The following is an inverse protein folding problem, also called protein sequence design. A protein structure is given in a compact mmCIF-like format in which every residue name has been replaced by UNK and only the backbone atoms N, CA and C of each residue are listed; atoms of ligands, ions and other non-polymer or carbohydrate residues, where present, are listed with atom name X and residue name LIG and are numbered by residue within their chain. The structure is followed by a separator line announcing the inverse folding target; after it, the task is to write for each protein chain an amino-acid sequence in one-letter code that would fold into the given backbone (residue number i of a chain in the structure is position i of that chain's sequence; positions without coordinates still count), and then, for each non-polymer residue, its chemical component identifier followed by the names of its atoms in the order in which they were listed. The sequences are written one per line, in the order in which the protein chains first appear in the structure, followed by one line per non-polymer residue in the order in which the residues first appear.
data_IF_735351627241
#
_entry.id   IF_735351627241
#
_cell.length_a   1.000
_cell.length_b   1.000
_cell.length_c   1.000
_cell.angle_alpha   90.00
_cell.angle_beta   90.00
_cell.angle_gamma   90.00
#
_symmetry.space_group_name_H-M   'P 1'
#
loop_
_entity.id
_entity.type
_entity.pdbx_description
1 polymer ?
#
# COMPACT_ATOMS: atom_id res chain seq x y z
N UNK A 1 -1.87 -17.05 -19.58
CA UNK A 1 -1.17 -17.10 -17.87
C UNK A 1 0.06 -17.34 -17.59
N UNK A 2 0.24 -16.60 -16.88
CA UNK A 2 1.81 -16.67 -16.15
C UNK A 2 1.97 -18.14 -15.50
N UNK A 3 3.00 -18.29 -15.71
CA UNK A 3 3.19 -20.24 -15.20
C UNK A 3 4.48 -19.75 -14.27
N UNK A 4 4.59 -20.31 -13.00
CA UNK A 4 5.30 -20.21 -12.21
C UNK A 4 5.53 -19.48 -10.96
N UNK A 5 6.30 -20.07 -9.88
CA UNK A 5 5.98 -19.16 -8.87
C UNK A 5 7.13 -18.14 -7.77
N UNK A 6 6.89 -17.04 -7.63
CA UNK A 6 8.17 -16.39 -7.06
C UNK A 6 7.93 -16.62 -5.32
N UNK A 7 9.55 -16.72 -5.05
CA UNK A 7 9.80 -17.82 -3.77
C UNK A 7 10.17 -16.28 -2.72
N UNK A 8 8.91 -15.59 -2.00
CA UNK A 8 9.28 -14.59 -1.02
C UNK A 8 9.68 -15.55 -0.32
N UNK A 9 11.01 -14.55 0.36
CA UNK A 9 11.82 -14.79 1.36
C UNK A 9 12.69 -14.03 2.55
N UNK A 10 13.18 -13.69 3.32
CA UNK A 10 14.16 -12.95 4.28
C UNK A 10 15.15 -12.55 3.28
N UNK A 11 15.43 -12.95 2.40
CA UNK A 11 17.26 -12.62 1.37
C UNK A 11 16.05 -12.14 -0.11
N UNK A 12 15.33 -11.82 -0.27
CA UNK A 12 14.45 -10.79 -1.08
C UNK A 12 14.52 -9.56 -0.87
N UNK A 13 14.85 -8.76 -1.91
CA UNK A 13 15.27 -7.46 -1.68
C UNK A 13 14.06 -6.42 -2.07
N UNK A 14 13.76 -5.29 -1.39
CA UNK A 14 12.98 -4.38 -1.74
C UNK A 14 13.74 -3.15 -2.15
N UNK A 15 13.49 -2.76 -3.50
CA UNK A 15 14.29 -1.75 -4.72
C UNK A 15 12.94 -0.97 -4.58
N UNK A 16 13.64 0.56 -4.91
CA UNK A 16 12.89 1.45 -5.66
C UNK A 16 13.56 2.44 -6.20
N UNK A 17 12.74 2.71 -7.21
CA UNK A 17 13.71 3.45 -8.77
C UNK A 17 14.04 4.92 -7.77
N UNK A 18 14.46 5.35 -8.01
CA UNK A 18 14.93 7.26 -7.57
C UNK A 18 14.07 8.27 -7.89
N UNK A 19 13.73 8.40 -7.11
CA UNK A 19 12.27 9.88 -7.14
C UNK A 19 11.43 10.06 -5.63
N UNK A 20 11.28 11.14 -5.34
CA UNK A 20 10.03 11.03 -3.88
C UNK A 20 8.62 11.36 -4.47
N UNK A 21 8.31 10.34 -3.49
CA UNK A 21 7.85 9.99 -2.76
C UNK A 21 8.37 8.01 -2.36
N UNK A 22 8.78 7.93 -3.54
CA UNK A 22 9.12 5.99 -3.11
C UNK A 22 9.81 5.11 -2.36
N UNK A 23 10.67 5.63 -2.03
CA UNK A 23 11.25 5.85 -0.33
C UNK A 23 10.06 5.06 0.60
N UNK A 24 9.71 6.00 0.64
CA UNK A 24 9.10 6.18 1.96
C UNK A 24 7.29 5.40 1.59
N UNK A 25 6.94 5.07 0.93
CA UNK A 25 6.11 4.02 0.36
C UNK A 25 6.71 2.31 0.12
N UNK A 26 7.87 2.45 -0.45
CA UNK A 26 8.34 0.95 -0.21
C UNK A 26 8.65 0.61 1.66
N UNK A 27 9.35 1.92 1.93
CA UNK A 27 9.68 1.88 4.19
C UNK A 27 7.82 1.10 4.44
N UNK A 28 7.37 1.92 4.01
CA UNK A 28 5.54 2.18 4.71
C UNK A 28 5.46 0.26 4.22
N UNK A 29 5.06 -0.27 2.74
CA UNK A 29 5.11 -1.18 2.47
C UNK A 29 5.92 -2.32 3.83
N UNK A 30 7.07 -2.57 3.48
CA UNK A 30 7.90 -3.26 4.75
C UNK A 30 7.52 -3.20 6.00
N UNK A 31 7.57 -1.92 6.31
CA UNK A 31 6.69 -1.73 7.50
C UNK A 31 5.61 -2.73 7.78
N UNK A 32 4.49 -2.47 6.66
CA UNK A 32 2.98 -3.45 7.12
C UNK A 32 3.37 -4.47 6.93
N UNK A 33 4.23 -5.46 6.03
CA UNK A 33 4.04 -6.59 6.10
C UNK A 33 5.31 -7.21 7.85
N UNK A 34 5.96 -6.59 8.44
CA UNK A 34 6.20 -6.75 9.48
C UNK A 34 5.02 -6.52 10.68
N UNK A 35 4.36 -5.58 10.36
CA UNK A 35 3.37 -5.76 11.37
C UNK A 35 1.99 -6.85 11.57
N UNK A 36 2.24 -7.56 10.44
CA UNK A 36 1.01 -8.45 9.67
C UNK A 36 1.46 -9.63 9.78
N UNK A 37 2.53 -10.29 10.38
CA UNK A 37 3.51 -11.32 10.20
C UNK A 37 3.66 -12.08 9.02
N UNK A 38 4.07 -11.04 8.21
CA UNK A 38 4.70 -11.45 6.88
C UNK A 38 6.25 -11.53 6.80
N UNK A 39 6.72 -11.57 5.82
CA UNK A 39 8.41 -12.01 5.79
C UNK A 39 8.63 -10.83 6.19
N UNK A 40 9.83 -10.84 7.19
CA UNK A 40 10.92 -9.33 7.63
C UNK A 40 12.10 -9.43 6.58
N UNK A 41 11.61 -8.44 5.92
CA UNK A 41 12.57 -8.02 4.41
C UNK A 41 13.47 -6.88 5.52
N UNK A 42 14.46 -6.53 4.81
CA UNK A 42 15.49 -5.49 5.04
C UNK A 42 14.28 -4.31 4.42
N UNK A 43 15.65 -3.62 5.02
CA UNK A 43 15.29 -1.96 4.80
C UNK A 43 15.43 -1.61 2.85
N UNK A 44 14.36 -1.30 2.42
CA UNK A 44 14.09 -0.93 0.92
C UNK A 44 15.68 0.10 0.40
N UNK A 45 16.01 -0.48 -0.64
CA UNK A 45 17.43 0.10 -1.08
C UNK A 45 17.14 0.92 -2.51
N UNK A 46 18.13 1.56 -2.70
CA UNK A 46 17.54 1.89 -4.02
C UNK A 46 18.13 1.26 -5.68
N UNK A 47 17.19 1.14 -6.71
CA UNK A 47 17.57 0.05 -7.65
C UNK A 47 18.87 0.32 -8.13
N UNK A 48 19.98 -0.58 -7.80
CA UNK A 48 21.10 -1.05 -8.79
C UNK A 48 21.07 -1.67 -9.91
N UNK A 49 21.05 -0.82 -11.08
CA UNK A 49 21.63 -1.36 -12.46
C UNK A 49 21.88 -2.66 -12.79
N UNK A 50 22.43 -3.26 -11.19
CA UNK A 50 22.98 -4.89 -11.56
C UNK A 50 22.35 -5.80 -11.52
N UNK A 51 21.68 -6.82 -12.22
CA UNK A 51 20.82 -7.75 -11.67
C UNK A 51 20.67 -8.23 -10.17
N UNK A 52 19.12 -7.94 -9.44
CA UNK A 52 18.89 -8.14 -8.94
C UNK A 52 18.20 -9.57 -8.89
N UNK A 53 18.51 -10.77 -7.88
CA UNK A 53 17.81 -11.75 -7.85
C UNK A 53 16.34 -12.30 -7.44
N UNK A 54 16.23 -12.17 -6.49
CA UNK A 54 14.54 -12.59 -6.21
C UNK A 54 14.44 -10.54 -5.54
N UNK A 55 13.48 -10.07 -6.12
CA UNK A 55 13.12 -8.62 -5.69
C UNK A 55 11.97 -7.85 -5.93
N UNK A 56 11.26 -7.04 -5.26
CA UNK A 56 10.04 -6.57 -4.81
C UNK A 56 10.66 -4.74 -5.58
N UNK A 57 9.95 -4.52 -6.60
CA UNK A 57 10.67 -3.41 -7.12
C UNK A 57 9.27 -2.36 -7.44
N UNK A 58 9.54 -1.21 -6.96
CA UNK A 58 8.71 0.26 -6.75
C UNK A 58 9.11 0.99 -7.71
N UNK A 59 8.24 1.31 -8.75
CA UNK A 59 8.89 2.28 -10.19
C UNK A 59 7.15 3.18 -10.63
N UNK A 60 8.17 4.45 -10.76
CA UNK A 60 6.99 4.98 -11.14
C UNK A 60 7.16 5.57 -12.80
N UNK A 61 6.38 5.58 -13.96
CA UNK A 61 6.62 5.35 -14.81
C UNK A 61 6.12 6.87 -15.15
N UNK A 62 7.10 7.14 -15.80
CA UNK A 62 7.04 8.89 -16.78
C UNK A 62 5.78 8.80 -17.48
N UNK A 63 4.50 8.17 -17.97
CA UNK A 63 4.00 7.96 -19.12
C UNK A 63 2.42 7.95 -18.08
N UNK A 64 1.28 9.10 -18.81
CA UNK A 64 0.30 9.25 -18.19
C UNK A 64 -0.49 7.91 -18.58
N UNK A 65 -0.44 6.79 -18.45
CA UNK A 65 -1.50 5.62 -18.20
C UNK A 65 -3.33 6.06 -18.28
N UNK A 66 -4.02 4.96 -18.46
CA UNK A 66 -5.59 5.76 -18.56
C UNK A 66 -6.04 5.27 -17.40
N UNK A 67 -4.98 4.59 -16.41
CA UNK A 67 -5.54 4.25 -14.94
C UNK A 67 -5.02 5.79 -14.00
N UNK A 68 -5.04 6.85 -14.45
CA UNK A 68 -5.35 7.65 -13.25
C UNK A 68 -3.98 8.06 -12.62
N UNK A 69 -4.40 9.10 -11.54
CA UNK A 69 -3.63 8.98 -10.13
C UNK A 69 -3.38 7.83 -9.20
N UNK A 70 -4.45 7.19 -9.16
CA UNK A 70 -4.68 6.06 -8.12
C UNK A 70 -4.52 4.73 -9.21
N UNK A 71 -4.33 4.47 -10.15
CA UNK A 71 -4.50 3.51 -10.54
C UNK A 71 -3.01 2.56 -10.97
N UNK A 72 -3.01 1.32 -10.73
CA UNK A 72 -1.30 0.52 -10.98
C UNK A 72 -1.17 -0.99 -11.84
N UNK A 73 -0.07 -1.17 -11.79
CA UNK A 73 0.14 -2.65 -12.21
C UNK A 73 1.19 -3.03 -11.51
N UNK A 74 0.39 -4.57 -11.04
CA UNK A 74 1.39 -5.54 -10.09
C UNK A 74 1.37 -6.59 -10.94
N UNK A 75 2.92 -6.50 -11.67
CA UNK A 75 3.35 -8.44 -11.95
C UNK A 75 4.28 -8.76 -11.16
N UNK A 76 4.16 -10.16 -10.68
CA UNK A 76 4.25 -11.30 -10.35
C UNK A 76 4.94 -12.41 -11.29
N UNK A 77 6.61 -12.13 -11.23
CA UNK A 77 7.18 -13.30 -12.17
C UNK A 77 8.14 -14.21 -11.66
N UNK A 78 8.30 -15.14 -11.55
CA UNK A 78 9.09 -16.11 -10.95
C UNK A 78 10.71 -15.67 -10.47
N UNK A 79 11.21 -14.59 -11.26
CA UNK A 79 12.65 -13.77 -11.41
C UNK A 79 12.37 -13.13 -10.02
N UNK A 80 11.18 -11.77 -10.34
CA UNK A 80 10.71 -10.30 -9.18
C UNK A 80 9.79 -10.29 -9.49
N UNK A 81 9.21 -9.54 -8.34
CA UNK A 81 7.88 -8.79 -8.54
C UNK A 81 8.17 -7.02 -8.98
N UNK A 82 7.30 -6.71 -9.00
CA UNK A 82 7.23 -4.95 -10.19
C UNK A 82 6.17 -4.35 -9.61
N UNK A 83 5.74 -3.25 -8.39
CA UNK A 83 4.81 -2.61 -9.05
C UNK A 83 5.27 -1.38 -9.64
N UNK A 84 4.15 -0.65 -10.55
CA UNK A 84 4.41 0.39 -11.25
C UNK A 84 2.89 0.56 -11.15
N UNK A 85 3.48 2.51 -11.13
CA UNK A 85 2.35 3.09 -11.15
C UNK A 85 2.18 4.38 -12.12
N UNK A 86 1.93 5.55 -12.17
CA UNK A 86 2.08 6.73 -12.95
C UNK A 86 2.25 7.82 -11.53
N UNK A 87 1.68 7.50 -10.41
CA UNK A 87 1.60 8.74 -9.41
C UNK A 87 1.75 7.73 -7.75
N UNK A 88 2.08 8.21 -6.83
CA UNK A 88 1.96 8.19 -5.45
C UNK A 88 1.07 6.67 -4.57
N UNK A 89 -0.26 7.61 -5.57
CA UNK A 89 -1.29 6.98 -4.29
C UNK A 89 -1.40 5.63 -5.22
N UNK A 90 -1.38 5.84 -6.53
CA UNK A 90 -1.52 4.01 -7.27
C UNK A 90 -0.25 3.62 -6.87
N UNK A 91 0.94 4.05 -6.60
CA UNK A 91 2.02 3.10 -6.09
C UNK A 91 2.02 2.47 -4.71
N UNK A 92 1.15 3.16 -4.11
CA UNK A 92 0.19 3.09 -2.41
C UNK A 92 -0.65 1.64 -2.66
N UNK A 93 -1.82 1.39 -3.20
CA UNK A 93 -2.32 1.01 -3.67
C UNK A 93 -1.65 -0.43 -4.57
N UNK A 94 -1.40 -0.25 -5.12
CA UNK A 94 -0.11 -1.39 -5.73
C UNK A 94 0.65 -2.42 -4.18
N UNK A 95 0.84 -1.53 -3.54
CA UNK A 95 2.11 -1.84 -2.59
C UNK A 95 0.86 -2.82 -1.50
N UNK A 96 -0.45 -2.33 -1.49
CA UNK A 96 -1.53 -2.95 -0.61
C UNK A 96 -2.01 -3.64 -1.52
N UNK A 97 -2.07 -3.94 -2.52
CA UNK A 97 -2.46 -5.17 -3.17
C UNK A 97 -1.60 -6.91 -3.08
N UNK A 98 0.10 -5.98 -3.48
CA UNK A 98 0.98 -7.00 -3.06
C UNK A 98 0.60 -7.68 -1.90
N UNK A 99 0.76 -6.67 -0.65
CA UNK A 99 0.41 -7.56 0.74
C UNK A 99 -1.10 -8.48 0.96
N UNK A 100 -1.91 -7.91 0.32
CA UNK A 100 -3.06 -8.33 0.27
C UNK A 100 -2.74 -10.30 -0.63
N UNK A 101 -1.91 -10.24 -1.60
CA UNK A 101 -1.51 -11.47 -2.12
C UNK A 101 -0.87 -12.29 -1.19
N UNK A 102 0.63 -11.69 -0.49
CA UNK A 102 1.40 -12.39 0.11
C UNK A 102 0.74 -12.85 1.73
N UNK A 103 -0.44 -11.82 1.82
CA UNK A 103 -1.29 -12.10 3.17
C UNK A 103 -2.16 -13.64 3.04
N UNK A 104 -2.63 -13.72 1.89
CA UNK A 104 -3.44 -15.04 1.11
C UNK A 104 -2.79 -16.29 1.13
N UNK A 105 -1.72 -16.08 0.89
CA UNK A 105 -0.86 -17.45 0.10
C UNK A 105 -0.66 -18.29 1.47
N UNK A 106 -0.77 -19.39 1.68
CA UNK A 106 0.44 -20.36 2.76
C UNK A 106 1.86 -19.73 3.00
N UNK A 107 2.22 -19.65 4.11
CA UNK A 107 3.39 -19.95 4.68
C UNK A 107 4.25 -21.77 3.87
N UNK A 108 4.71 -21.82 3.33
CA UNK A 108 5.57 -23.14 3.27
C UNK A 108 6.88 -23.02 3.94
N UNK A 109 7.25 -23.75 4.76
CA UNK A 109 8.53 -23.60 6.06
C UNK A 109 8.95 -22.09 6.35
N UNK A 110 9.51 -21.48 5.95
CA UNK A 110 10.20 -19.91 5.71
C UNK A 110 10.18 -18.80 5.00
N UNK A 111 9.40 -19.69 3.75
CA UNK A 111 8.77 -18.76 2.29
C UNK A 111 7.16 -18.72 2.28
N UNK A 112 7.35 -17.56 1.43
CA UNK A 112 5.93 -17.47 1.07
C UNK A 112 6.15 -17.63 -0.46
N UNK A 113 5.45 -18.41 -1.11
CA UNK A 113 5.14 -18.89 -2.51
C UNK A 113 3.71 -17.80 -3.53
N UNK A 114 4.68 -16.94 -4.28
CA UNK A 114 3.36 -16.30 -4.96
C UNK A 114 3.33 -16.79 -6.31
N UNK A 115 2.03 -17.29 -6.48
CA UNK A 115 1.88 -17.39 -8.30
C UNK A 115 2.23 -16.09 -8.94
N UNK A 116 2.72 -16.65 -9.92
CA UNK A 116 2.90 -15.32 -11.14
C UNK A 116 1.50 -14.91 -11.79
N UNK A 117 1.08 -13.72 -11.87
CA UNK A 117 0.22 -12.92 -12.05
C UNK A 117 0.73 -11.59 -12.49
N UNK A 118 -0.08 -10.74 -12.88
CA UNK A 118 -0.43 -9.46 -13.51
C UNK A 118 -1.71 -8.86 -13.34
N UNK A 119 -2.36 -7.75 -12.91
CA UNK A 119 -2.90 -7.00 -12.36
C UNK A 119 -2.89 -5.68 -12.71
N UNK A 120 -3.94 -5.62 -13.10
CA UNK A 120 -3.97 -4.09 -13.41
C UNK A 120 -5.19 -3.50 -12.70
N UNK A 121 -5.07 -2.54 -12.40
CA UNK A 121 -6.34 -1.82 -11.34
C UNK A 121 -6.76 -0.34 -11.06
N UNK A 122 -7.62 0.28 -11.60
CA UNK A 122 -7.79 1.32 -11.12
C UNK A 122 -9.09 1.96 -10.71
N UNK A 123 -9.81 3.01 -9.97
CA UNK A 123 -10.66 3.02 -9.26
C UNK A 123 -12.08 3.18 -10.06
N UNK A 124 -12.83 2.73 -10.13
CA UNK A 124 -14.03 3.50 -11.44
C UNK A 124 -14.52 4.50 -10.54
N UNK A 125 -14.39 4.45 -9.04
CA UNK A 125 -15.19 6.08 -8.42
C UNK A 125 -14.09 6.77 -7.81
N UNK A 126 -13.73 7.83 -8.42
CA UNK A 126 -13.02 8.89 -7.68
C UNK A 126 -13.14 9.24 -5.93
N UNK A 127 -14.84 9.20 -5.68
CA UNK A 127 -14.80 9.43 -4.19
C UNK A 127 -15.70 8.18 -3.61
N UNK A 128 -14.35 7.86 -2.44
CA UNK A 128 -14.68 5.83 -2.06
C UNK A 128 -14.45 6.74 -0.30
N UNK A 129 -15.53 7.05 0.19
CA UNK A 129 -14.90 7.29 1.83
C UNK A 129 -16.22 6.79 2.58
N UNK A 130 -15.67 6.67 4.07
CA UNK A 130 -16.67 6.48 5.07
C UNK A 130 -16.76 7.55 6.05
N UNK A 131 -18.05 7.80 6.67
CA UNK A 131 -18.45 8.67 7.72
C UNK A 131 -18.54 8.41 9.01
N UNK A 132 -17.95 8.95 9.91
CA UNK A 132 -17.63 9.08 11.39
C UNK A 132 -18.45 10.17 12.00
N UNK A 133 -19.35 9.85 12.79
CA UNK A 133 -20.27 10.70 13.86
C UNK A 133 -19.58 10.85 14.95
N UNK A 134 -19.04 11.61 15.13
CA UNK A 134 -18.44 11.85 16.46
C UNK A 134 -18.80 12.79 17.11
N UNK A 135 -20.09 13.24 17.17
CA UNK A 135 -21.04 14.45 17.56
C UNK A 135 -21.98 13.22 19.05
N UNK A 136 -22.11 12.15 18.54
CA UNK A 136 -23.22 11.60 19.40
C UNK A 136 -22.29 10.85 20.80
N UNK A 137 -21.47 9.91 19.99
CA UNK A 137 -20.55 8.83 21.25
C UNK A 137 -19.13 9.72 20.87
N UNK A 138 -18.18 9.85 21.66
CA UNK A 138 -16.77 10.68 21.54
C UNK A 138 -15.72 9.54 21.03
N UNK A 139 -14.98 9.43 20.01
CA UNK A 139 -14.17 8.70 19.72
C UNK A 139 -12.91 8.98 19.57
N UNK A 140 -11.99 8.25 20.77
CA UNK A 140 -11.07 8.88 21.19
C UNK A 140 -9.53 8.57 19.63
N UNK A 141 -8.76 9.68 19.41
CA UNK A 141 -8.15 10.02 18.48
C UNK A 141 -6.48 8.72 18.04
N UNK A 142 -6.89 7.80 18.93
CA UNK A 142 -6.13 6.39 18.66
C UNK A 142 -7.03 5.41 17.65
N UNK A 143 -8.36 5.55 18.41
CA UNK A 143 -9.27 5.02 17.60
C UNK A 143 -9.47 5.28 15.68
N UNK A 144 -10.06 6.70 16.13
CA UNK A 144 -9.93 7.32 14.81
C UNK A 144 -8.11 7.16 13.67
N UNK A 145 -7.28 6.84 14.21
CA UNK A 145 -5.79 6.55 13.63
C UNK A 145 -6.18 5.24 13.05
N UNK A 146 -6.52 4.18 14.15
CA UNK A 146 -6.85 2.74 13.49
C UNK A 146 -7.61 2.95 12.19
N UNK A 147 -8.83 3.15 11.97
CA UNK A 147 -9.87 3.31 11.11
C UNK A 147 -9.28 3.75 10.06
N UNK A 148 -8.37 5.13 9.92
CA UNK A 148 -7.64 5.39 8.87
C UNK A 148 -6.70 4.59 8.37
N UNK A 149 -5.97 3.37 9.29
CA UNK A 149 -5.20 2.44 8.62
C UNK A 149 -5.69 1.66 8.02
N UNK A 150 -7.19 1.22 8.66
CA UNK A 150 -8.35 0.43 7.62
C UNK A 150 -8.96 0.50 6.30
N UNK A 151 -9.41 1.95 6.48
CA UNK A 151 -9.32 2.62 5.37
C UNK A 151 -8.25 2.52 4.61
N UNK A 152 -7.42 3.03 4.53
CA UNK A 152 -6.13 2.65 3.70
C UNK A 152 -5.95 1.46 3.06
N UNK A 153 -5.84 0.55 3.68
CA UNK A 153 -5.79 -1.11 3.33
C UNK A 153 -6.96 -1.73 2.55
N UNK A 154 -8.25 -0.62 2.81
CA UNK A 154 -9.33 -0.63 1.52
C UNK A 154 -9.31 0.30 0.45
N UNK A 155 -8.62 0.91 0.01
CA UNK A 155 -8.26 1.84 -0.82
C UNK A 155 -9.75 2.71 -1.16
N UNK A 156 -10.01 3.28 0.47
CA UNK A 156 -10.35 4.79 0.70
C UNK A 156 -10.08 5.99 1.01
N UNK A 157 -10.37 6.61 0.55
CA UNK A 157 -9.49 7.91 0.10
C UNK A 157 -10.27 9.36 0.78
N UNK A 158 -11.43 9.01 1.29
CA UNK A 158 -12.17 10.11 1.95
C UNK A 158 -12.91 9.95 3.29
N UNK A 159 -11.83 10.76 4.40
CA UNK A 159 -12.69 10.36 5.60
C UNK A 159 -13.88 11.66 5.59
N UNK A 160 -15.45 11.42 6.32
CA UNK A 160 -15.94 12.24 6.79
C UNK A 160 -16.14 12.32 8.03
N UNK A 161 -15.90 13.31 8.86
CA UNK A 161 -16.16 13.63 10.42
C UNK A 161 -17.17 13.97 10.81
N UNK A 162 -18.09 14.20 10.87
CA UNK A 162 -19.36 14.69 11.83
C UNK A 162 -19.28 14.97 12.72
N UNK A 163 -18.93 15.97 13.27
CA UNK A 163 -18.04 16.87 14.68
C UNK A 163 -19.98 17.47 15.14
N UNK A 164 -20.39 17.64 16.70
CA UNK A 164 -21.27 18.44 16.89
C UNK A 164 -20.46 19.97 16.77
N UNK A 165 -21.55 21.39 16.41
CA UNK A 165 -21.06 22.79 16.83
C UNK A 165 -20.30 23.35 18.08
N UNK A 166 -20.79 22.13 19.13
CA UNK A 166 -21.03 23.36 20.37
C UNK A 166 -18.85 22.72 21.06
N UNK A 167 -18.62 22.29 20.24
CA UNK A 167 -17.41 22.03 20.94
C UNK A 167 -16.12 23.37 20.88
N UNK A 168 -16.77 24.28 21.45
CA UNK A 168 -16.14 25.14 21.87
C UNK A 168 -15.42 25.45 23.34
N UNK A 169 -15.72 24.39 24.13
CA UNK A 169 -15.26 24.44 25.17
C UNK A 169 -14.47 23.17 25.61
N UNK A 170 -12.77 23.58 24.95
CA UNK A 170 -11.88 21.91 25.83
C UNK A 170 -11.59 21.43 24.41
N UNK A 171 -10.83 22.54 23.77
CA UNK A 171 -9.55 21.40 22.87
C UNK A 171 -9.69 20.93 22.41
N UNK A 172 -10.66 20.32 21.38
CA UNK A 172 -10.54 19.48 20.04
C UNK A 172 -10.79 20.37 18.85
N UNK A 173 -9.91 20.53 18.47
CA UNK A 173 -9.87 20.88 16.44
C UNK A 173 -9.73 20.04 15.88
N UNK A 174 -10.90 19.83 15.26
CA UNK A 174 -10.48 18.95 14.03
C UNK A 174 -10.43 19.66 12.55
N UNK A 175 -9.14 19.17 12.06
CA UNK A 175 -8.77 20.06 10.55
C UNK A 175 -9.12 18.55 9.61
N UNK A 176 -9.80 19.18 8.64
CA UNK A 176 -10.69 18.17 7.46
C UNK A 176 -9.03 17.91 6.72
N UNK A 177 -8.67 16.09 6.80
CA UNK A 177 -7.37 16.74 6.37
C UNK A 177 -7.84 15.26 5.07
N UNK A 178 -7.65 15.50 4.10
CA UNK A 178 -7.30 14.74 2.78
C UNK A 178 -6.44 13.78 3.13
N UNK A 179 -6.58 12.73 3.36
CA UNK A 179 -5.42 11.26 3.24
C UNK A 179 -4.59 10.93 1.88
#
# INVERSE_FOLDING_TARGET
MLEGRFVLDRQTRVEFAPGAPVESLAASFVSLLARTGGPQLAAPSPMRQSECGACIRFELSAGGGEAGEEGYSLHISPQRIVVRATHPRGLFYGGVSLWQVITTVQRSADAWLLPALAIEDAPRFRWRGLMLDVARHYMPPQFIKRLLDEMALHKLNTFLLAASPTTRAGGCRFAGTRI
#
